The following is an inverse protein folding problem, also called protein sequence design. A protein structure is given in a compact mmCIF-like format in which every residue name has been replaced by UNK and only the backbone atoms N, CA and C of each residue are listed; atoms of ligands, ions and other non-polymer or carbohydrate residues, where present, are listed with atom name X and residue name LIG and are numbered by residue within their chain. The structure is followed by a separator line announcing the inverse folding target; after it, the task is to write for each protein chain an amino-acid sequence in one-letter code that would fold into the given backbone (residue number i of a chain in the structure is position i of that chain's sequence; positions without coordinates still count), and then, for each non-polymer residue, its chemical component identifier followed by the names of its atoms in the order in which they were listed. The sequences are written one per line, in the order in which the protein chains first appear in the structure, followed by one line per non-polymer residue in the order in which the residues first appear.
data_IF_199210305007
#
_entry.id   IF_199210305007
#
_cell.length_a   1.000
_cell.length_b   1.000
_cell.length_c   1.000
_cell.angle_alpha   90.00
_cell.angle_beta   90.00
_cell.angle_gamma   90.00
#
_symmetry.space_group_name_H-M   'P 1'
#
loop_
_entity.id
_entity.type
_entity.pdbx_description
1 polymer ?
#
# COMPACT_ATOMS: atom_id res chain seq x y z
N UNK A 1 10.55 15.38 0.38
CA UNK A 1 9.30 13.99 -0.04
C UNK A 1 9.14 13.98 -1.66
N UNK A 2 8.42 15.03 -2.00
CA UNK A 2 7.88 14.97 -3.33
C UNK A 2 8.84 14.56 -4.27
N UNK A 3 10.08 15.68 -4.35
CA UNK A 3 11.18 15.04 -5.02
C UNK A 3 11.80 13.63 -5.17
N UNK A 4 11.83 12.58 -4.01
CA UNK A 4 11.86 11.71 -4.58
C UNK A 4 11.29 10.32 -4.69
N UNK A 5 9.73 10.90 -4.65
CA UNK A 5 8.69 10.09 -5.46
C UNK A 5 8.86 10.58 -7.02
N UNK A 6 9.01 11.75 -7.67
CA UNK A 6 9.28 12.51 -8.81
C UNK A 6 10.26 11.46 -9.42
N UNK A 7 11.23 11.05 -8.63
CA UNK A 7 12.63 10.74 -9.12
C UNK A 7 12.31 9.43 -9.41
N UNK A 8 11.97 8.58 -8.89
CA UNK A 8 11.37 7.37 -9.27
C UNK A 8 10.19 6.82 -10.09
N UNK A 9 9.14 7.99 -10.30
CA UNK A 9 8.32 8.18 -11.38
C UNK A 9 8.76 8.58 -12.62
N UNK A 10 10.15 9.14 -12.58
CA UNK A 10 11.29 9.70 -13.71
C UNK A 10 11.94 8.16 -14.07
N UNK A 11 12.10 7.90 -12.99
CA UNK A 11 12.79 6.49 -13.15
C UNK A 11 12.18 5.28 -13.90
N UNK A 12 11.06 5.25 -13.49
CA UNK A 12 10.03 4.00 -13.83
C UNK A 12 10.14 4.48 -15.36
N UNK A 13 9.71 5.89 -15.84
CA UNK A 13 9.22 5.86 -17.36
C UNK A 13 10.68 6.07 -18.31
N UNK A 14 11.78 5.06 -17.86
CA UNK A 14 12.72 5.28 -18.23
C UNK A 14 13.58 3.51 -18.36
N UNK A 15 12.47 2.99 -17.62
CA UNK A 15 13.01 1.09 -17.28
C UNK A 15 11.95 0.68 -18.29
N UNK A 16 10.78 1.22 -18.50
CA UNK A 16 9.59 0.32 -19.75
C UNK A 16 9.40 0.28 -20.82
N UNK A 17 10.33 -1.12 -21.12
CA UNK A 17 9.80 -1.58 -22.10
C UNK A 17 9.44 -2.93 -22.46
N UNK A 18 8.89 -3.60 -21.09
CA UNK A 18 8.34 -5.20 -20.99
C UNK A 18 6.98 -5.32 -21.98
N UNK A 19 7.16 -6.02 -22.95
CA UNK A 19 5.88 -5.97 -23.47
C UNK A 19 4.94 -7.17 -22.62
N UNK A 20 5.20 -7.84 -21.77
CA UNK A 20 4.76 -8.60 -20.89
C UNK A 20 3.96 -8.08 -20.03
N UNK A 21 4.07 -6.88 -19.29
CA UNK A 21 3.62 -6.10 -18.08
C UNK A 21 2.45 -4.91 -18.69
N UNK A 22 2.90 -4.49 -20.38
CA UNK A 22 1.88 -4.10 -21.23
C UNK A 22 0.26 -5.04 -21.17
N UNK A 23 0.56 -6.03 -21.93
CA UNK A 23 -0.01 -6.76 -22.30
C UNK A 23 -0.82 -7.17 -21.11
N UNK A 24 -0.11 -7.78 -19.98
CA UNK A 24 -1.48 -7.78 -18.89
C UNK A 24 -1.67 -6.71 -18.49
N UNK A 25 -1.55 -5.43 -18.12
CA UNK A 25 -2.12 -4.40 -18.06
C UNK A 25 -3.74 -4.08 -18.76
N UNK A 26 -3.13 -4.49 -20.20
CA UNK A 26 -4.14 -4.61 -21.26
C UNK A 26 -5.17 -5.21 -21.17
N UNK A 27 -4.88 -6.60 -20.25
CA UNK A 27 -6.38 -7.25 -20.54
C UNK A 27 -6.88 -7.31 -18.84
N UNK A 28 -6.00 -6.50 -18.32
CA UNK A 28 -7.03 -6.53 -16.92
C UNK A 28 -7.70 -5.00 -16.98
N UNK A 29 -7.59 -4.01 -18.08
CA UNK A 29 -8.30 -2.58 -18.31
C UNK A 29 -9.33 -2.97 -19.30
N UNK A 30 -9.00 -4.25 -19.68
CA UNK A 30 -10.31 -4.18 -20.64
C UNK A 30 -11.15 -5.28 -20.25
N UNK A 31 -10.48 -6.75 -19.47
CA UNK A 31 -11.47 -7.52 -18.64
C UNK A 31 -12.47 -7.23 -17.31
N UNK A 32 -12.04 -6.45 -16.95
CA UNK A 32 -12.46 -5.24 -15.62
C UNK A 32 -13.89 -4.83 -16.28
N UNK A 33 -13.83 -4.39 -17.07
CA UNK A 33 -14.92 -3.14 -17.37
C UNK A 33 -15.95 -4.27 -18.00
N UNK A 34 -15.61 -4.72 -18.93
CA UNK A 34 -16.38 -5.67 -19.80
C UNK A 34 -17.23 -6.98 -18.76
N UNK A 35 -16.36 -7.44 -17.85
CA UNK A 35 -16.65 -8.44 -16.66
C UNK A 35 -18.22 -7.36 -15.80
N UNK A 36 -17.75 -6.01 -15.34
CA UNK A 36 -18.64 -5.51 -14.62
C UNK A 36 -19.82 -5.33 -15.32
N UNK A 37 -19.85 -4.82 -16.85
CA UNK A 37 -20.77 -4.22 -17.54
C UNK A 37 -21.85 -5.46 -17.81
N UNK A 38 -21.06 -6.72 -18.11
CA UNK A 38 -21.65 -8.51 -18.45
C UNK A 38 -22.61 -8.21 -16.78
N UNK A 39 -21.98 -8.37 -15.66
CA UNK A 39 -22.85 -8.98 -14.67
C UNK A 39 -23.75 -7.28 -14.28
N UNK A 40 -23.39 -6.45 -14.59
CA UNK A 40 -24.66 -5.45 -14.47
C UNK A 40 -26.05 -5.52 -15.33
N UNK A 41 -25.67 -5.77 -16.64
CA UNK A 41 -26.54 -6.33 -17.20
C UNK A 41 -27.32 -7.67 -17.52
N UNK A 42 -27.01 -8.30 -16.53
CA UNK A 42 -27.44 -9.81 -16.24
C UNK A 42 -28.00 -9.40 -15.34
N UNK A 43 -28.16 -8.59 -14.44
CA UNK A 43 -28.85 -8.52 -13.14
C UNK A 43 -29.95 -7.62 -13.06
N UNK A 44 -29.75 -6.80 -13.97
CA UNK A 44 -30.71 -5.31 -14.40
C UNK A 44 -31.54 -5.59 -15.98
N UNK A 45 -31.92 -6.73 -15.95
CA UNK A 45 -32.77 -7.17 -16.66
C UNK A 45 -32.63 -6.74 -18.29
N UNK A 46 -31.93 -6.47 -18.84
CA UNK A 46 -30.80 -5.86 -20.07
C UNK A 46 -31.33 -4.34 -20.14
N UNK A 47 -31.49 -3.59 -18.92
CA UNK A 47 -31.67 -2.29 -19.41
C UNK A 47 -30.18 -1.25 -18.91
N UNK A 48 -30.25 -1.02 -20.31
CA UNK A 48 -28.65 -0.56 -20.33
C UNK A 48 -28.71 0.95 -19.80
N UNK A 49 -28.14 1.12 -19.07
CA UNK A 49 -27.81 2.41 -18.20
C UNK A 49 -26.89 3.26 -18.72
N UNK A 50 -26.56 4.86 -18.80
CA UNK A 50 -25.75 5.48 -19.07
C UNK A 50 -24.32 4.56 -18.58
N UNK A 51 -24.13 4.48 -17.02
CA UNK A 51 -22.87 3.79 -16.53
C UNK A 51 -22.61 2.60 -16.92
N UNK A 52 -23.25 1.90 -17.60
CA UNK A 52 -23.08 0.82 -18.18
C UNK A 52 -22.62 1.03 -20.10
N UNK A 53 -23.05 2.29 -20.72
CA UNK A 53 -22.46 2.67 -21.68
C UNK A 53 -21.01 3.75 -21.71
N UNK A 54 -20.84 4.29 -20.40
CA UNK A 54 -19.58 5.04 -20.40
C UNK A 54 -18.63 3.94 -19.88
N UNK A 55 -18.85 2.23 -19.43
CA UNK A 55 -18.20 1.44 -18.97
C UNK A 55 -17.72 1.20 -20.49
N UNK A 56 -18.49 0.79 -21.24
CA UNK A 56 -18.02 -0.14 -22.52
C UNK A 56 -17.61 0.86 -23.42
N UNK A 57 -18.07 2.01 -23.56
CA UNK A 57 -16.69 3.26 -24.11
C UNK A 57 -15.64 2.98 -23.88
N UNK A 58 -15.63 2.84 -22.59
CA UNK A 58 -14.04 3.28 -21.94
C UNK A 58 -13.68 1.82 -22.71
N UNK A 59 -13.43 0.58 -22.33
CA UNK A 59 -13.43 -0.86 -22.92
C UNK A 59 -13.02 -0.21 -24.54
N UNK A 60 -14.15 0.31 -24.96
CA UNK A 60 -13.67 0.46 -26.65
C UNK A 60 -12.43 1.45 -26.73
N UNK A 61 -12.63 2.33 -26.13
CA UNK A 61 -11.04 3.53 -26.35
C UNK A 61 -9.88 2.50 -26.28
N UNK A 62 -10.20 1.90 -25.00
CA UNK A 62 -8.54 0.86 -24.37
C UNK A 62 -8.34 -0.23 -25.66
N UNK A 63 -9.20 -0.60 -25.90
CA UNK A 63 -9.37 -1.88 -27.11
C UNK A 63 -8.67 -1.11 -28.40
N UNK A 64 -9.07 0.69 -28.85
CA UNK A 64 -8.74 1.11 -29.85
C UNK A 64 -7.43 2.00 -29.66
N UNK A 65 -7.10 2.25 -28.87
CA UNK A 65 -5.50 2.40 -27.94
C UNK A 65 -4.57 1.29 -28.82
N UNK A 66 -5.14 0.24 -28.94
CA UNK A 66 -4.14 -1.58 -28.94
C UNK A 66 -3.54 -1.26 -29.94
N UNK A 67 -4.08 -0.44 -31.01
CA UNK A 67 -3.85 -0.45 -32.60
C UNK A 67 -2.80 0.67 -32.19
N UNK A 68 -2.61 1.57 -31.80
CA UNK A 68 -1.61 2.76 -31.55
C UNK A 68 -0.67 2.60 -30.68
N UNK A 69 0.47 2.11 -30.96
CA UNK A 69 1.65 1.68 -29.82
C UNK A 69 1.99 2.80 -29.06
N UNK A 70 2.39 4.10 -29.57
CA UNK A 70 2.90 5.61 -28.93
C UNK A 70 2.05 5.49 -27.88
N UNK A 71 0.35 5.54 -27.96
CA UNK A 71 -0.58 5.94 -27.24
C UNK A 71 -0.75 5.12 -25.94
N UNK A 72 -0.33 3.64 -26.10
CA UNK A 72 -1.09 2.62 -24.98
C UNK A 72 0.62 2.81 -23.91
N UNK A 73 1.68 3.62 -24.41
CA UNK A 73 2.94 3.45 -24.07
C UNK A 73 2.52 5.13 -22.68
N UNK A 74 1.85 6.02 -23.13
CA UNK A 74 1.51 7.24 -22.03
C UNK A 74 0.69 6.68 -21.10
N UNK A 75 -0.39 5.92 -21.63
CA UNK A 75 -1.80 5.51 -20.73
C UNK A 75 -1.29 4.96 -19.68
N UNK A 76 0.03 3.72 -20.33
CA UNK A 76 0.17 3.32 -18.99
C UNK A 76 1.16 3.44 -17.83
N UNK A 77 2.12 5.10 -18.78
CA UNK A 77 2.73 5.34 -17.66
C UNK A 77 2.09 6.24 -16.94
N UNK A 78 0.86 6.79 -17.48
CA UNK A 78 0.01 7.81 -16.50
C UNK A 78 -0.50 7.01 -15.54
N UNK A 79 -0.89 5.72 -15.74
CA UNK A 79 -1.59 4.52 -15.00
C UNK A 79 -0.83 4.71 -13.85
N UNK A 80 0.47 3.90 -13.87
CA UNK A 80 1.50 3.70 -13.09
C UNK A 80 2.32 4.60 -11.94
N UNK A 81 2.22 5.88 -12.96
CA UNK A 81 2.70 7.10 -11.66
C UNK A 81 1.49 7.30 -11.26
N UNK A 82 0.14 7.35 -10.84
CA UNK A 82 -0.68 7.34 -10.73
C UNK A 82 -0.50 6.17 -8.96
N UNK A 83 -1.05 5.08 -9.52
CA UNK A 83 -0.21 3.76 -8.60
C UNK A 83 0.71 4.08 -7.71
N UNK A 84 1.69 4.47 -8.46
CA UNK A 84 2.81 4.96 -7.31
C UNK A 84 2.59 5.73 -5.94
N UNK A 85 1.71 6.64 -6.59
CA UNK A 85 1.44 8.08 -5.81
C UNK A 85 0.53 7.41 -4.80
N UNK A 86 -0.68 6.40 -5.17
CA UNK A 86 -1.10 6.06 -4.33
C UNK A 86 -0.94 5.07 -3.46
N UNK A 87 0.18 4.35 -3.62
CA UNK A 87 0.86 3.42 -2.47
C UNK A 87 1.57 4.04 -1.82
N UNK A 88 2.75 5.29 -2.09
CA UNK A 88 2.77 5.81 -1.04
C UNK A 88 1.99 6.85 0.07
N UNK A 89 1.36 6.96 -0.89
CA UNK A 89 0.30 7.63 0.46
C UNK A 89 -0.36 7.01 1.28
N UNK A 90 -1.18 5.63 0.48
CA UNK A 90 -1.41 4.42 1.18
C UNK A 90 -0.61 3.99 2.85
N UNK A 91 0.75 3.91 2.04
CA UNK A 91 1.68 3.62 3.25
C UNK A 91 1.84 4.28 4.19
N UNK A 92 1.56 5.57 4.37
CA UNK A 92 1.70 6.95 5.24
C UNK A 92 0.74 6.42 5.57
N UNK A 93 -0.64 6.19 4.94
CA UNK A 93 -1.94 6.02 5.78
C UNK A 93 -1.90 4.99 6.82
N UNK A 94 -1.59 3.73 5.81
CA UNK A 94 -1.95 2.92 7.37
C UNK A 94 -1.16 2.89 8.49
N UNK A 95 0.18 2.98 8.17
CA UNK A 95 1.17 3.34 9.08
C UNK A 95 0.56 4.26 10.29
N UNK A 96 0.14 5.62 9.66
CA UNK A 96 -0.75 6.34 10.69
C UNK A 96 -1.33 6.30 11.61
N UNK A 97 -2.26 5.65 10.96
CA UNK A 97 -3.87 4.71 11.13
C UNK A 97 -3.24 3.49 12.69
N UNK A 98 -2.44 2.74 12.23
CA UNK A 98 -1.93 1.80 13.05
C UNK A 98 -1.30 2.54 14.02
N UNK A 99 -1.05 3.21 14.40
CA UNK A 99 -0.08 4.44 14.74
C UNK A 99 -0.89 4.78 16.13
N UNK A 100 -2.17 5.57 15.20
CA UNK A 100 -3.10 6.56 16.26
C UNK A 100 -3.93 5.55 16.70
N UNK A 101 -4.54 3.97 16.00
CA UNK A 101 -5.69 3.83 16.63
C UNK A 101 -5.08 2.30 17.00
N UNK A 102 -4.00 1.82 17.43
CA UNK A 102 -3.35 0.88 18.11
C UNK A 102 -2.41 1.14 18.96
N UNK A 103 -1.21 1.50 18.84
CA UNK A 103 0.08 1.74 19.40
C UNK A 103 -0.51 2.94 20.61
N UNK A 104 -0.98 3.98 19.68
CA UNK A 104 -1.53 5.54 20.63
C UNK A 104 -2.43 5.27 22.04
N UNK A 105 -3.27 4.55 21.65
CA UNK A 105 -4.53 4.19 22.66
C UNK A 105 -3.80 3.13 23.96
N UNK A 106 -3.04 2.37 23.26
CA UNK A 106 -2.37 1.10 23.74
C UNK A 106 -1.44 1.81 24.81
N UNK A 107 -0.54 2.60 24.36
CA UNK A 107 0.44 3.45 25.26
C UNK A 107 -0.14 4.57 26.42
N UNK A 108 -1.48 5.14 25.62
CA UNK A 108 -2.28 5.93 26.79
C UNK A 108 -3.18 5.21 27.63
N UNK A 109 -3.46 3.80 27.28
CA UNK A 109 -3.98 3.45 28.55
C UNK A 109 -2.97 2.74 29.72
N UNK A 110 -1.72 1.84 28.79
CA UNK A 110 -0.70 1.59 29.98
C UNK A 110 -0.67 2.80 30.97
N UNK A 111 -0.49 4.18 30.37
CA UNK A 111 0.00 5.32 31.48
C UNK A 111 -1.34 5.42 32.76
N UNK A 112 -2.87 5.67 31.87
CA UNK A 112 -3.92 4.99 33.09
C UNK A 112 -3.52 4.26 33.74
N UNK A 113 -3.44 3.10 33.81
CA UNK A 113 -3.22 2.16 34.38
C UNK A 113 -1.82 2.16 35.41
N UNK A 114 -0.91 2.73 35.52
CA UNK A 114 0.43 3.09 35.94
C UNK A 114 1.22 1.85 35.49
N UNK A 115 1.02 1.31 34.56
CA UNK A 115 2.02 0.51 34.40
C UNK A 115 3.47 1.08 33.44
N UNK A 116 4.54 1.03 33.70
CA UNK A 116 5.80 1.23 33.54
C UNK A 116 6.91 0.80 33.14
N UNK A 117 6.61 -0.23 31.81
CA UNK A 117 7.64 -1.38 31.45
C UNK A 117 8.63 -0.76 31.44
N UNK A 118 9.06 0.59 31.37
CA UNK A 118 10.27 1.15 31.21
C UNK A 118 10.56 2.07 32.18
N UNK A 119 10.47 1.83 33.36
CA UNK A 119 10.75 2.65 34.83
C UNK A 119 11.24 3.71 34.47
N UNK A 120 10.56 4.61 34.01
CA UNK A 120 11.02 5.61 33.65
C UNK A 120 10.87 6.73 34.55
N UNK A 121 10.03 6.11 35.85
CA UNK A 121 10.34 7.27 37.06
C UNK A 121 11.75 7.64 37.80
N UNK A 122 12.10 8.39 37.91
CA UNK A 122 13.48 8.61 38.45
C UNK A 122 12.93 8.28 39.88
N UNK A 123 13.26 7.28 40.38
CA UNK A 123 12.95 7.34 42.18
C UNK A 123 13.72 8.01 42.80
N UNK A 124 13.10 8.77 43.64
CA UNK A 124 14.23 9.78 44.44
C UNK A 124 14.34 8.89 45.42
N UNK A 125 15.43 8.82 45.72
CA UNK A 125 16.35 7.60 46.70
C UNK A 125 17.22 6.74 46.49
N UNK A 126 17.05 5.63 45.22
CA UNK A 126 17.71 4.60 44.82
C UNK A 126 19.71 5.14 44.74
N UNK A 127 20.30 4.36 45.14
CA UNK A 127 21.84 4.85 44.68
C UNK A 127 22.27 4.40 43.52
N UNK A 128 21.65 3.53 43.07
CA UNK A 128 22.34 3.26 41.47
C UNK A 128 20.53 2.40 40.45
N UNK A 129 20.26 3.04 39.59
CA UNK A 129 19.03 2.37 38.75
C UNK A 129 19.62 0.74 37.89
N UNK A 130 20.57 0.43 38.19
CA UNK A 130 21.64 -0.90 37.63
C UNK A 130 21.11 -1.97 38.64
N UNK A 131 20.40 -2.97 38.05
CA UNK A 131 19.99 -4.38 38.47
C UNK A 131 21.12 -5.28 37.78
N UNK A 132 21.01 -5.99 38.97
CA UNK A 132 21.89 -6.98 38.76
C UNK A 132 21.53 -8.16 37.87
N UNK A 133 22.66 -8.60 37.05
CA UNK A 133 21.97 -9.68 36.02
C UNK A 133 21.84 -10.75 36.65
N UNK A 134 20.86 -11.80 36.90
CA UNK A 134 20.17 -13.12 37.59
C UNK A 134 21.40 -13.35 37.00
N UNK A 135 22.07 -14.39 38.10
CA UNK A 135 23.05 -15.44 38.29
C UNK A 135 22.83 -16.68 37.05
N UNK A 136 23.98 -16.40 36.09
CA UNK A 136 23.73 -17.34 34.81
C UNK A 136 24.18 -18.67 35.12
N UNK A 137 22.92 -19.52 34.94
CA UNK A 137 22.96 -20.84 35.58
C UNK A 137 23.62 -21.53 35.01
N UNK A 138 24.47 -22.43 35.05
CA UNK A 138 26.00 -22.88 34.80
C UNK A 138 25.56 -24.42 33.36
N UNK A 139 24.20 -24.35 33.42
CA UNK A 139 23.70 -25.07 31.55
C UNK A 139 23.58 -24.43 31.02
N UNK A 140 23.54 -22.74 30.68
CA UNK A 140 23.00 -21.85 29.64
C UNK A 140 23.85 -21.90 28.74
N UNK A 141 25.15 -22.87 28.48
CA UNK A 141 25.91 -22.78 26.87
C UNK A 141 24.91 -23.21 25.70
N UNK A 142 24.08 -23.63 26.11
CA UNK A 142 23.48 -24.36 24.50
C UNK A 142 23.43 -23.64 23.54
N UNK A 143 23.08 -22.38 23.42
CA UNK A 143 22.49 -21.08 22.73
C UNK A 143 23.34 -19.73 22.61
N UNK A 144 24.88 -19.56 22.57
CA UNK A 144 25.20 -18.28 22.60
C UNK A 144 26.14 -17.66 20.82
N UNK A 145 25.47 -18.37 19.76
CA UNK A 145 25.19 -18.30 18.57
C UNK A 145 23.86 -18.68 17.81
#
# INVERSE_FOLDING_TARGET
MFRAVLAEIRHLWSQIPDPGAIRGFLLVLTLVPLGIAGIRIWWHDGQIDLLDQILTLVAAVVLISRLFLPAIQVEYKAWMSLAMVLGFMMSTLILSLIFYLVITPVGFLMRLTGHDPLVKSFRKGESSYWKAYPTRKPDSWKRQF
#
